data_IF_527121637536
#
_entry.id   IF_527121637536
#
_cell.length_a   1.000
_cell.length_b   1.000
_cell.length_c   1.000
_cell.angle_alpha   90.00
_cell.angle_beta   90.00
_cell.angle_gamma   90.00
#
_symmetry.space_group_name_H-M   'P 1'
#
loop_
_entity.id
_entity.type
_entity.pdbx_description
1 polymer ?
#
# COMPACT_ATOMS: atom_id res chain seq x y z
N UNK A 1 43.21 15.57 -3.10
CA UNK A 1 44.63 14.65 -3.42
C UNK A 1 45.16 14.96 -2.07
N UNK A 2 45.84 14.02 -1.62
CA UNK A 2 46.86 14.47 -0.39
C UNK A 2 48.12 14.23 -0.82
N UNK A 3 49.01 14.90 0.22
CA UNK A 3 50.40 15.10 -0.35
C UNK A 3 51.00 14.24 1.32
N UNK A 4 51.42 13.32 1.11
CA UNK A 4 52.65 12.75 1.94
C UNK A 4 54.42 12.79 1.78
N UNK A 5 54.89 13.86 3.04
CA UNK A 5 56.66 13.84 3.02
C UNK A 5 56.99 12.66 3.96
N UNK A 6 58.53 12.05 3.20
CA UNK A 6 59.26 11.52 3.86
C UNK A 6 60.38 12.08 3.85
N UNK A 7 61.22 11.40 5.06
CA UNK A 7 62.49 11.84 4.69
C UNK A 7 63.50 10.21 4.96
N UNK A 8 64.68 10.38 3.83
CA UNK A 8 65.59 9.16 3.85
C UNK A 8 66.27 9.20 5.35
N UNK A 9 65.81 8.18 6.39
CA UNK A 9 66.95 7.73 7.17
C UNK A 9 68.56 6.87 7.09
N UNK A 10 68.30 6.73 5.82
CA UNK A 10 69.71 5.95 5.73
C UNK A 10 71.11 6.90 5.44
N UNK A 11 71.80 6.19 5.77
CA UNK A 11 73.00 7.31 6.54
C UNK A 11 74.05 7.32 4.89
N UNK A 12 73.70 6.45 4.01
CA UNK A 12 74.11 6.72 2.44
C UNK A 12 73.33 8.51 1.97
N UNK A 13 73.03 8.95 2.32
CA UNK A 13 71.85 10.08 1.91
C UNK A 13 70.62 10.91 3.00
N UNK A 14 71.44 11.04 4.11
CA UNK A 14 70.81 11.60 4.49
C UNK A 14 69.96 12.96 4.26
N UNK A 15 68.86 12.81 4.96
CA UNK A 15 68.22 14.54 4.75
C UNK A 15 67.58 14.95 3.34
N UNK A 16 67.63 13.46 2.91
CA UNK A 16 66.81 13.65 1.04
C UNK A 16 65.03 13.42 1.60
N UNK A 17 64.62 14.41 1.70
CA UNK A 17 63.02 14.57 1.43
C UNK A 17 62.13 14.00 0.23
N UNK A 18 61.50 12.72 -0.07
CA UNK A 18 60.54 12.35 -0.43
C UNK A 18 59.01 12.81 -0.77
N UNK A 19 58.86 13.64 -1.74
CA UNK A 19 57.09 14.04 -1.57
C UNK A 19 56.45 12.95 -2.27
N UNK A 20 55.18 12.46 -2.17
CA UNK A 20 54.31 11.30 -2.52
C UNK A 20 53.24 12.16 -2.62
N UNK A 21 52.42 12.02 -3.64
CA UNK A 21 50.73 12.24 -4.08
C UNK A 21 49.95 11.23 -3.95
N UNK A 22 48.96 11.22 -3.65
CA UNK A 22 47.77 10.11 -3.17
C UNK A 22 46.43 10.38 -3.13
N UNK A 23 45.28 9.91 -3.86
CA UNK A 23 44.22 9.97 -3.92
C UNK A 23 43.40 9.07 -3.00
N UNK A 24 42.25 8.98 -2.50
CA UNK A 24 40.94 8.36 -1.76
C UNK A 24 40.09 8.59 -2.50
N UNK A 25 40.00 7.54 -3.08
CA UNK A 25 38.14 7.86 -3.82
C UNK A 25 37.08 7.01 -3.15
N UNK A 26 35.91 7.08 -3.73
CA UNK A 26 34.73 7.08 -2.90
C UNK A 26 34.34 5.35 -2.51
N UNK A 27 35.59 4.85 -2.36
CA UNK A 27 35.13 3.60 -1.74
C UNK A 27 35.86 3.37 -0.64
N UNK A 28 36.92 4.76 -0.34
CA UNK A 28 37.93 4.43 0.80
C UNK A 28 39.34 4.01 0.02
N UNK A 29 39.46 3.82 -0.93
CA UNK A 29 40.79 2.58 -1.38
C UNK A 29 41.67 4.19 -2.08
N UNK A 30 43.03 3.84 -1.37
CA UNK A 30 44.02 4.96 -1.84
C UNK A 30 44.94 4.64 -3.54
N UNK A 31 45.11 5.72 -3.91
CA UNK A 31 45.85 5.17 -5.29
C UNK A 31 46.77 6.42 -5.23
N UNK A 32 48.10 5.60 -5.78
CA UNK A 32 48.88 6.17 -6.02
C UNK A 32 48.96 7.06 -6.85
N UNK A 33 49.35 8.41 -7.10
CA UNK A 33 49.09 9.59 -8.21
C UNK A 33 50.88 10.06 -8.92
N UNK A 34 52.07 9.36 -8.05
CA UNK A 34 52.99 9.40 -7.72
C UNK A 34 53.61 10.29 -7.38
N UNK A 35 55.12 10.83 -7.74
CA UNK A 35 56.19 12.05 -6.93
C UNK A 35 56.19 13.30 -7.66
N UNK A 36 55.33 13.56 -8.94
CA UNK A 36 55.79 14.62 -9.02
C UNK A 36 54.06 15.38 -9.50
N UNK A 37 54.54 16.57 -9.00
CA UNK A 37 53.08 17.29 -8.51
C UNK A 37 52.47 17.52 -9.69
N UNK A 38 52.94 17.93 -11.00
CA UNK A 38 52.28 18.45 -12.54
C UNK A 38 51.32 16.99 -12.68
N UNK A 39 52.41 16.31 -12.74
CA UNK A 39 51.69 14.71 -13.45
C UNK A 39 50.99 14.02 -12.03
N UNK A 40 51.12 14.20 -10.89
CA UNK A 40 49.89 13.92 -9.97
C UNK A 40 48.13 15.01 -9.78
N UNK A 41 48.77 16.04 -10.47
CA UNK A 41 47.40 17.07 -10.91
C UNK A 41 46.60 16.40 -12.13
N UNK A 42 47.31 16.10 -13.19
CA UNK A 42 46.84 15.16 -14.14
C UNK A 42 45.79 14.69 -14.23
N UNK A 43 46.66 13.45 -13.49
CA UNK A 43 46.37 11.97 -13.00
C UNK A 43 44.98 12.25 -11.93
N UNK A 44 45.10 13.08 -10.92
CA UNK A 44 44.20 13.38 -10.06
C UNK A 44 42.99 14.16 -10.74
N UNK A 45 42.87 14.38 -11.57
CA UNK A 45 42.09 15.70 -12.74
C UNK A 45 41.35 14.36 -13.52
N UNK A 46 41.89 13.55 -14.00
CA UNK A 46 41.34 12.18 -14.99
C UNK A 46 40.48 11.13 -13.77
N UNK A 47 41.01 11.24 -12.70
CA UNK A 47 40.19 10.10 -11.90
C UNK A 47 38.87 11.13 -11.23
N UNK A 48 38.97 12.03 -11.03
CA UNK A 48 37.35 12.74 -10.55
C UNK A 48 37.18 12.89 -12.04
N UNK A 49 37.53 13.35 -13.22
CA UNK A 49 36.60 13.32 -14.51
C UNK A 49 36.03 11.83 -14.58
N UNK A 50 36.55 10.73 -14.31
CA UNK A 50 35.69 9.31 -14.55
C UNK A 50 35.31 9.40 -13.35
N UNK A 51 34.53 10.11 -12.51
CA UNK A 51 33.66 10.37 -11.14
C UNK A 51 32.63 10.96 -12.06
N UNK A 52 31.85 10.94 -13.01
CA UNK A 52 30.87 11.82 -13.58
C UNK A 52 30.03 12.45 -12.92
N UNK A 53 30.34 13.99 -12.46
CA UNK A 53 29.53 14.45 -11.32
C UNK A 53 27.86 13.74 -11.97
N UNK A 54 27.28 13.07 -10.05
CA UNK A 54 26.11 12.55 -10.58
C UNK A 54 25.07 13.69 -10.61
N UNK A 55 24.66 13.83 -12.02
CA UNK A 55 23.85 14.61 -13.12
C UNK A 55 22.51 14.43 -11.89
N UNK A 56 22.19 15.65 -10.90
CA UNK A 56 21.29 15.55 -10.04
C UNK A 56 19.81 15.27 -10.20
N UNK A 57 20.01 16.08 -11.96
CA UNK A 57 18.31 16.48 -12.57
C UNK A 57 18.16 15.23 -13.54
N UNK A 58 19.00 14.29 -13.74
CA UNK A 58 18.74 12.38 -14.19
C UNK A 58 17.42 12.71 -13.43
N UNK A 59 16.51 11.77 -13.95
CA UNK A 59 15.07 11.29 -12.96
C UNK A 59 15.66 10.22 -12.58
N UNK A 60 16.54 9.58 -12.46
CA UNK A 60 17.32 8.23 -11.74
C UNK A 60 17.95 9.11 -10.55
N UNK A 61 18.46 9.94 -10.86
CA UNK A 61 18.88 10.42 -9.20
C UNK A 61 17.98 10.97 -8.09
N UNK A 62 16.95 11.57 -8.98
CA UNK A 62 15.83 11.98 -8.53
C UNK A 62 15.32 10.87 -7.58
N UNK A 63 15.00 9.81 -8.53
CA UNK A 63 14.08 8.66 -8.18
C UNK A 63 14.62 8.45 -6.68
N UNK A 64 16.41 8.70 -6.68
CA UNK A 64 17.05 7.72 -5.88
C UNK A 64 17.20 8.69 -4.30
N UNK A 65 17.26 9.97 -4.74
CA UNK A 65 16.50 10.89 -3.29
C UNK A 65 15.09 10.61 -2.50
N UNK A 66 14.24 10.41 -3.66
CA UNK A 66 12.60 10.22 -3.19
C UNK A 66 12.81 8.72 -2.64
N UNK A 67 13.44 7.57 -2.78
CA UNK A 67 13.44 6.17 -2.41
C UNK A 67 13.89 6.76 -0.77
N UNK A 68 15.05 7.78 -1.05
CA UNK A 68 15.79 7.83 0.27
C UNK A 68 15.31 8.43 1.12
N UNK A 69 14.64 10.11 1.11
CA UNK A 69 14.22 11.02 1.42
C UNK A 69 12.89 10.99 2.00
N UNK A 70 12.25 10.77 1.40
CA UNK A 70 10.15 10.88 1.31
C UNK A 70 9.75 9.26 1.56
N UNK A 71 10.53 8.51 0.93
CA UNK A 71 9.56 7.35 1.19
C UNK A 71 9.13 6.31 2.24
N UNK A 72 10.95 6.52 3.14
CA UNK A 72 10.46 6.03 4.70
C UNK A 72 9.78 7.05 5.40
N UNK A 73 9.11 8.09 5.17
CA UNK A 73 8.25 8.55 5.88
C UNK A 73 6.82 8.32 5.93
N UNK A 74 6.52 7.73 4.73
CA UNK A 74 5.03 7.30 4.38
C UNK A 74 4.80 6.35 5.03
N UNK A 75 3.62 5.65 5.34
CA UNK A 75 2.81 4.47 5.94
C UNK A 75 3.40 3.14 5.11
N UNK A 76 3.64 2.10 5.50
CA UNK A 76 4.28 0.58 5.23
C UNK A 76 3.69 0.38 3.73
N UNK A 77 2.26 0.69 4.06
CA UNK A 77 1.89 -0.03 2.24
C UNK A 77 1.98 0.86 1.32
N UNK A 78 2.11 2.21 1.84
CA UNK A 78 2.26 3.22 0.86
C UNK A 78 4.04 3.08 0.49
N UNK A 79 4.95 2.73 1.38
CA UNK A 79 6.41 2.62 0.55
C UNK A 79 6.51 1.81 -0.12
N UNK A 80 5.73 0.66 0.25
CA UNK A 80 5.47 -0.51 -0.56
C UNK A 80 5.46 -0.60 -2.12
N UNK A 81 4.44 0.25 -2.09
CA UNK A 81 3.40 0.37 -3.15
C UNK A 81 4.50 1.65 -4.05
N UNK A 82 4.92 2.40 -3.25
CA UNK A 82 5.62 3.74 -4.32
C UNK A 82 7.13 3.22 -4.85
N UNK A 83 7.54 2.44 -3.98
CA UNK A 83 8.76 1.09 -4.15
C UNK A 83 7.90 0.58 -5.40
N UNK A 84 7.25 -0.42 -5.73
CA UNK A 84 7.13 -0.84 -6.90
C UNK A 84 6.52 -0.20 -8.30
N UNK A 85 5.95 1.09 -8.04
CA UNK A 85 5.69 2.19 -9.17
C UNK A 85 6.98 2.45 -9.52
N UNK A 86 7.85 3.34 -8.81
CA UNK A 86 9.10 3.42 -9.36
C UNK A 86 9.88 2.57 -9.86
N UNK A 87 9.64 1.53 -9.57
CA UNK A 87 10.21 0.26 -10.42
C UNK A 87 9.82 0.18 -11.90
N UNK A 88 8.90 0.33 -11.88
CA UNK A 88 8.50 0.45 -13.09
C UNK A 88 8.47 1.39 -14.02
N UNK A 89 8.53 2.62 -13.36
CA UNK A 89 9.02 3.93 -14.15
C UNK A 89 10.88 4.61 -14.49
N UNK A 90 11.57 3.74 -13.39
CA UNK A 90 12.78 3.87 -14.36
C UNK A 90 13.35 2.72 -15.30
N UNK A 91 12.65 2.55 -15.79
CA UNK A 91 13.26 2.15 -17.48
C UNK A 91 12.93 3.01 -18.30
N UNK A 92 11.85 3.37 -18.48
CA UNK A 92 11.30 4.77 -19.32
C UNK A 92 12.10 6.08 -18.74
N UNK A 93 12.32 6.22 -17.91
CA UNK A 93 12.60 7.62 -17.05
C UNK A 93 14.54 7.79 -16.98
N UNK A 94 14.89 6.65 -16.29
CA UNK A 94 15.74 7.15 -15.23
C UNK A 94 17.20 8.15 -16.03
N UNK A 95 17.18 7.60 -17.38
CA UNK A 95 18.11 8.44 -18.40
C UNK A 95 17.56 10.06 -18.49
N UNK A 96 16.44 10.31 -18.74
CA UNK A 96 16.12 11.36 -18.92
C UNK A 96 15.81 12.57 -18.23
N UNK A 97 16.47 13.87 -18.39
CA UNK A 97 16.48 14.87 -17.67
C UNK A 97 15.39 15.50 -17.42
N UNK A 98 14.86 15.64 -16.01
CA UNK A 98 13.78 16.51 -15.60
C UNK A 98 12.92 17.13 -16.40
N UNK A 99 13.98 18.42 -16.82
CA UNK A 99 13.29 19.06 -17.58
C UNK A 99 13.04 19.13 -18.89
N UNK A 100 13.37 17.73 -19.46
CA UNK A 100 13.04 17.44 -20.91
C UNK A 100 11.46 16.29 -20.88
N UNK A 101 10.74 16.05 -19.70
CA UNK A 101 9.78 15.21 -19.32
C UNK A 101 8.64 16.48 -20.15
N UNK A 102 7.91 15.80 -21.26
CA UNK A 102 6.75 16.54 -21.33
C UNK A 102 5.62 15.62 -21.49
N UNK A 103 4.12 16.36 -21.54
CA UNK A 103 2.99 15.98 -21.34
C UNK A 103 2.73 14.33 -22.06
N UNK A 104 3.16 15.02 -23.81
CA UNK A 104 3.13 13.77 -24.27
C UNK A 104 3.98 12.32 -24.22
N UNK A 105 5.24 11.93 -23.55
CA UNK A 105 6.13 11.26 -23.24
C UNK A 105 5.23 10.61 -21.94
N UNK A 106 4.64 11.38 -21.15
CA UNK A 106 3.81 10.95 -19.85
C UNK A 106 2.60 9.63 -20.66
N UNK A 107 1.98 10.55 -21.66
CA UNK A 107 0.85 10.31 -22.09
C UNK A 107 1.31 8.29 -23.23
N UNK A 108 2.59 8.64 -23.85
CA UNK A 108 3.15 7.63 -24.48
C UNK A 108 3.12 6.48 -23.11
N UNK A 109 4.05 6.86 -21.91
CA UNK A 109 4.43 5.68 -21.05
C UNK A 109 2.94 5.55 -20.57
N UNK A 110 1.72 6.27 -20.70
CA UNK A 110 0.69 5.78 -19.94
C UNK A 110 -0.18 4.41 -20.67
N UNK A 111 -0.06 4.80 -21.92
CA UNK A 111 -0.88 4.17 -23.51
C UNK A 111 0.17 2.34 -23.45
N UNK A 112 1.39 2.78 -23.73
CA UNK A 112 2.44 1.44 -23.38
C UNK A 112 1.87 0.61 -22.62
N UNK A 113 1.51 0.82 -21.65
CA UNK A 113 1.48 -0.03 -20.34
C UNK A 113 -0.08 -0.95 -20.46
N UNK A 114 0.34 -1.93 -20.57
CA UNK A 114 -1.03 -3.14 -20.17
C UNK A 114 -1.40 -3.07 -19.41
N UNK A 115 -0.94 -2.90 -18.17
CA UNK A 115 -2.00 -2.92 -16.70
C UNK A 115 -2.10 -1.46 -16.64
N UNK A 116 -3.75 -1.18 -17.32
CA UNK A 116 -3.90 0.53 -17.48
C UNK A 116 -4.14 1.33 -16.39
N UNK A 117 -5.09 0.60 -15.08
CA UNK A 117 -5.25 1.06 -13.91
C UNK A 117 -3.91 1.16 -13.22
N UNK A 118 -2.84 0.17 -13.40
CA UNK A 118 -1.15 0.61 -12.51
C UNK A 118 -0.74 2.30 -13.24
N UNK A 119 -1.13 2.21 -14.09
CA UNK A 119 -0.51 2.82 -15.11
C UNK A 119 -0.87 4.47 -14.44
N UNK A 120 -2.00 4.23 -13.85
CA UNK A 120 -2.17 5.60 -13.66
C UNK A 120 -1.86 5.75 -12.14
N UNK A 121 -1.62 4.81 -11.38
CA UNK A 121 -1.11 5.08 -10.17
C UNK A 121 0.46 5.24 -10.00
N UNK A 122 1.14 4.86 -11.16
CA UNK A 122 2.59 4.85 -11.68
C UNK A 122 2.69 6.25 -11.90
N UNK A 123 1.88 6.93 -12.98
CA UNK A 123 1.55 8.64 -13.25
C UNK A 123 1.69 9.12 -12.08
N UNK A 124 0.69 8.77 -10.68
CA UNK A 124 0.21 9.99 -10.05
C UNK A 124 1.38 9.86 -9.04
N UNK A 125 2.55 8.82 -8.90
CA UNK A 125 3.60 9.05 -7.89
C UNK A 125 5.05 9.64 -8.75
N UNK A 126 4.67 9.58 -9.87
CA UNK A 126 5.85 10.28 -10.88
C UNK A 126 5.40 12.02 -10.55
N UNK A 127 4.27 12.25 -10.70
CA UNK A 127 3.83 13.19 -10.76
C UNK A 127 4.31 14.42 -8.90
N UNK A 128 3.92 13.60 -8.30
CA UNK A 128 4.77 13.51 -7.09
C UNK A 128 5.98 13.49 -6.93
N UNK A 129 6.92 13.10 -7.74
CA UNK A 129 8.46 12.82 -7.49
C UNK A 129 8.94 14.24 -8.86
N UNK A 130 8.21 14.66 -9.45
CA UNK A 130 7.99 15.40 -10.18
C UNK A 130 7.90 16.71 -9.47
N UNK A 131 6.92 17.23 -8.31
CA UNK A 131 6.78 18.29 -7.29
C UNK A 131 7.31 18.42 -6.35
N UNK A 132 8.40 17.08 -5.96
CA UNK A 132 8.98 16.92 -4.52
C UNK A 132 10.94 17.52 -5.21
N UNK A 133 10.91 17.19 -6.55
CA UNK A 133 11.87 18.15 -7.91
C UNK A 133 11.77 19.27 -7.57
N UNK A 134 10.82 19.81 -7.67
CA UNK A 134 10.47 21.36 -8.04
C UNK A 134 10.76 21.90 -6.29
N UNK A 135 10.52 21.25 -5.07
CA UNK A 135 10.59 21.99 -3.90
C UNK A 135 12.38 21.36 -3.34
N UNK A 136 13.04 20.97 -4.19
CA UNK A 136 14.28 20.79 -4.30
C UNK A 136 15.37 21.53 -4.63
N UNK A 137 14.38 22.71 -5.66
CA UNK A 137 15.27 23.52 -7.02
C UNK A 137 15.62 22.47 -8.07
N UNK A 138 15.41 21.75 -8.42
CA UNK A 138 16.02 21.02 -9.52
C UNK A 138 15.67 21.16 -10.68
N UNK A 139 14.08 21.68 -10.38
CA UNK A 139 13.43 22.78 -11.54
C UNK A 139 12.20 23.45 -11.73
N UNK A 140 12.45 24.53 -11.97
CA UNK A 140 11.37 25.21 -12.30
C UNK A 140 10.04 24.94 -12.90
N UNK A 141 10.12 23.75 -14.02
CA UNK A 141 9.05 23.53 -15.32
C UNK A 141 8.04 23.51 -14.46
N UNK A 142 6.68 23.73 -15.12
CA UNK A 142 4.98 22.82 -15.07
C UNK A 142 5.44 21.41 -14.86
N UNK A 143 4.69 20.80 -13.53
CA UNK A 143 4.60 19.49 -13.61
C UNK A 143 4.06 18.88 -14.93
N UNK A 144 4.73 17.91 -15.40
CA UNK A 144 4.28 17.31 -16.95
C UNK A 144 3.16 16.17 -16.62
N UNK A 145 2.78 15.83 -15.71
CA UNK A 145 1.86 14.93 -16.00
C UNK A 145 0.39 15.19 -15.24
N UNK A 146 0.42 17.05 -15.10
CA UNK A 146 -0.68 17.66 -15.18
C UNK A 146 -1.63 17.87 -16.41
N UNK A 147 -3.08 17.69 -16.42
CA UNK A 147 -3.50 17.46 -17.44
C UNK A 147 -3.64 16.36 -18.51
N UNK A 148 -2.59 15.15 -17.72
CA UNK A 148 -2.51 14.19 -18.96
C UNK A 148 -3.89 13.20 -18.38
N UNK A 149 -4.87 12.93 -19.51
CA UNK A 149 -5.92 12.22 -19.07
C UNK A 149 -5.62 10.74 -18.23
N UNK A 150 -6.23 10.08 -17.30
CA UNK A 150 -6.21 9.02 -16.89
C UNK A 150 -6.87 8.11 -17.74
N UNK A 151 -5.97 6.53 -17.65
CA UNK A 151 -7.03 5.46 -18.46
C UNK A 151 -8.35 5.00 -17.66
N UNK A 152 -9.45 4.94 -17.84
CA UNK A 152 -10.75 4.44 -17.50
C UNK A 152 -10.62 3.71 -16.33
N UNK A 153 -11.23 3.65 -15.07
CA UNK A 153 -11.12 2.88 -14.13
C UNK A 153 -12.66 2.49 -14.14
N UNK A 154 -13.27 1.45 -13.96
CA UNK A 154 -14.78 0.90 -13.81
C UNK A 154 -14.37 0.63 -12.29
N UNK A 155 -15.37 1.03 -11.37
CA UNK A 155 -15.34 0.65 -10.26
C UNK A 155 -15.82 -0.71 -9.90
N UNK A 156 -15.93 -1.51 -8.65
CA UNK A 156 -16.26 -3.07 -8.51
C UNK A 156 -17.51 -2.81 -8.29
N UNK A 157 -17.85 -3.79 -9.33
CA UNK A 157 -19.56 -3.96 -9.29
C UNK A 157 -20.17 -5.38 -8.88
N UNK A 158 -19.84 -5.76 -7.43
CA UNK A 158 -20.37 -6.93 -7.09
C UNK A 158 -20.67 -6.87 -5.78
N UNK A 159 -22.03 -7.62 -6.00
CA UNK A 159 -23.07 -7.82 -4.59
C UNK A 159 -23.27 -9.26 -4.22
N UNK A 160 -22.88 -9.86 -3.23
CA UNK A 160 -22.96 -10.99 -3.14
C UNK A 160 -24.29 -11.43 -2.09
N UNK A 161 -25.26 -11.75 -3.13
CA UNK A 161 -27.04 -12.17 -2.72
C UNK A 161 -26.54 -13.30 -1.25
N UNK A 162 -27.94 -13.78 -1.01
CA UNK A 162 -27.94 -14.91 0.56
C UNK A 162 -27.18 -16.27 0.21
N UNK A 163 -27.09 -16.34 -1.22
CA UNK A 163 -27.23 -17.59 -1.74
C UNK A 163 -25.59 -17.63 -2.10
N UNK A 164 -24.77 -16.88 -2.20
CA UNK A 164 -23.40 -16.87 -2.09
C UNK A 164 -22.64 -16.59 -1.10
N UNK A 165 -23.44 -15.76 -0.07
CA UNK A 165 -23.19 -15.72 1.10
C UNK A 165 -23.12 -16.89 2.09
N UNK A 166 -23.93 -18.06 2.03
CA UNK A 166 -24.31 -18.92 2.75
C UNK A 166 -23.35 -20.12 2.32
N UNK A 167 -23.36 -20.39 0.94
CA UNK A 167 -22.59 -21.66 0.71
C UNK A 167 -21.26 -20.97 1.00
N UNK A 168 -20.53 -20.28 0.72
CA UNK A 168 -19.29 -19.96 1.67
C UNK A 168 -19.34 -19.88 2.64
N UNK A 169 -19.79 -19.22 3.96
CA UNK A 169 -20.33 -19.20 5.35
C UNK A 169 -20.28 -20.55 5.78
N UNK A 170 -20.71 -21.57 4.74
CA UNK A 170 -20.62 -22.52 5.38
C UNK A 170 -19.95 -23.26 5.20
N UNK A 171 -19.00 -23.42 4.38
CA UNK A 171 -17.41 -23.66 3.74
C UNK A 171 -16.11 -22.98 4.78
N UNK A 172 -16.59 -21.88 5.72
CA UNK A 172 -15.88 -21.04 6.62
C UNK A 172 -15.82 -21.80 7.59
N UNK A 173 -14.12 -21.61 8.06
CA UNK A 173 -13.37 -22.00 9.98
C UNK A 173 -14.21 -21.34 10.15
N UNK A 174 -14.10 -21.91 11.90
CA UNK A 174 -14.78 -20.69 12.66
C UNK A 174 -14.37 -19.20 12.93
N UNK A 175 -13.07 -19.50 12.86
CA UNK A 175 -12.27 -17.91 12.89
C UNK A 175 -12.79 -17.06 11.69
N UNK A 176 -12.77 -17.93 10.04
CA UNK A 176 -13.52 -17.20 9.23
C UNK A 176 -15.01 -16.55 9.54
N UNK A 177 -15.46 -17.39 9.68
CA UNK A 177 -17.21 -17.03 10.29
C UNK A 177 -17.28 -15.68 11.34
N UNK A 178 -15.83 -16.07 12.07
CA UNK A 178 -15.99 -14.83 12.91
C UNK A 178 -15.30 -13.68 12.51
N UNK A 179 -14.66 -13.27 11.37
CA UNK A 179 -14.23 -12.23 10.34
C UNK A 179 -15.45 -11.68 9.43
N UNK A 180 -15.95 -12.58 8.78
CA UNK A 180 -17.13 -12.71 7.99
C UNK A 180 -18.14 -11.86 8.97
N UNK A 181 -19.11 -12.38 9.94
CA UNK A 181 -19.44 -11.83 10.76
C UNK A 181 -19.68 -10.76 11.72
N UNK A 182 -18.24 -10.33 11.92
CA UNK A 182 -17.84 -8.91 12.21
C UNK A 182 -17.20 -8.35 11.22
N UNK A 183 -17.40 -8.43 9.88
CA UNK A 183 -16.99 -7.29 9.00
C UNK A 183 -18.38 -7.30 8.82
N UNK A 184 -19.63 -7.90 8.30
CA UNK A 184 -20.68 -7.71 8.23
C UNK A 184 -21.72 -6.76 9.16
N UNK A 185 -21.88 -7.29 10.49
CA UNK A 185 -22.34 -6.51 11.58
C UNK A 185 -21.18 -4.94 11.80
N UNK A 186 -20.17 -5.01 11.82
CA UNK A 186 -19.81 -3.58 11.89
C UNK A 186 -19.66 -2.72 10.71
N UNK A 187 -19.67 -3.46 9.15
CA UNK A 187 -19.48 -2.62 7.82
C UNK A 187 -17.93 -2.60 7.61
N UNK A 188 -16.66 -2.32 8.97
CA UNK A 188 -15.61 -2.63 8.68
C UNK A 188 -14.60 -2.91 7.66
N UNK A 189 -13.60 -1.89 7.42
CA UNK A 189 -12.60 -2.72 6.33
C UNK A 189 -11.83 -4.02 6.73
N UNK A 190 -11.15 -5.03 6.14
CA UNK A 190 -10.59 -6.95 6.48
C UNK A 190 -9.57 -6.22 7.37
N UNK A 191 -8.82 -4.77 6.88
CA UNK A 191 -7.28 -4.68 8.13
C UNK A 191 -7.84 -4.23 9.37
N UNK A 192 -9.30 -4.29 9.33
CA UNK A 192 -9.61 -3.35 10.76
C UNK A 192 -10.76 -4.27 11.61
N UNK A 193 -11.28 -5.07 10.64
CA UNK A 193 -11.64 -6.02 11.31
C UNK A 193 -10.59 -7.08 11.95
N UNK A 194 -9.43 -7.57 11.61
CA UNK A 194 -8.83 -8.00 12.27
C UNK A 194 -7.83 -7.42 13.18
N UNK A 195 -7.68 -6.30 13.58
CA UNK A 195 -7.52 -5.61 15.14
C UNK A 195 -8.28 -5.26 15.93
N UNK A 196 -9.72 -6.02 15.63
CA UNK A 196 -10.32 -5.65 16.65
C UNK A 196 -10.12 -6.43 17.83
N UNK A 197 -10.28 -5.65 19.13
CA UNK A 197 -9.59 -6.07 20.77
C UNK A 197 -10.61 -6.30 21.65
N UNK A 198 -10.47 -7.23 22.55
CA UNK A 198 -11.93 -7.42 23.76
C UNK A 198 -11.47 -6.02 24.52
N UNK A 199 -10.26 -5.25 24.65
CA UNK A 199 -10.60 -3.83 25.26
C UNK A 199 -11.10 -3.03 24.57
N UNK A 200 -11.63 -3.19 23.53
CA UNK A 200 -11.94 -1.82 22.40
C UNK A 200 -13.65 -2.34 23.06
N UNK A 201 -14.26 -2.87 24.06
CA UNK A 201 -15.63 -2.72 24.44
C UNK A 201 -15.60 -2.16 25.58
N UNK A 202 -16.70 -0.76 25.41
CA UNK A 202 -16.29 0.01 26.44
C UNK A 202 -17.88 0.64 26.41
N UNK A 203 -18.30 0.39 27.83
CA UNK A 203 -19.89 1.37 28.10
C UNK A 203 -21.27 0.84 27.35
N UNK A 204 -21.19 -0.53 26.37
CA UNK A 204 -21.93 -1.00 25.95
C UNK A 204 -21.85 -1.10 23.87
N UNK A 205 -20.38 -0.38 23.55
CA UNK A 205 -19.94 0.03 22.39
C UNK A 205 -18.53 -0.88 22.08
N UNK A 206 -18.76 -1.26 21.50
CA UNK A 206 -17.19 -1.48 20.12
C UNK A 206 -17.06 -0.58 19.57
N UNK A 207 -15.72 -0.25 20.04
CA UNK A 207 -14.88 0.73 19.96
C UNK A 207 -14.06 0.55 18.65
N UNK A 208 -14.09 1.10 17.45
CA UNK A 208 -13.40 0.93 16.50
C UNK A 208 -12.82 2.16 15.60
N UNK A 209 -10.92 2.26 15.84
CA UNK A 209 -10.25 3.36 15.21
C UNK A 209 -10.22 2.70 13.90
N UNK A 210 -10.43 3.23 12.88
CA UNK A 210 -10.49 3.03 11.21
C UNK A 210 -8.96 3.69 10.61
N UNK A 211 -7.71 1.90 10.79
CA UNK A 211 -6.58 2.56 10.01
C UNK A 211 -6.34 3.55 8.69
N UNK A 212 -7.38 3.46 7.92
CA UNK A 212 -6.76 4.26 7.22
C UNK A 212 -7.35 6.07 6.91
N UNK A 213 -8.45 5.75 7.74
CA UNK A 213 -9.22 7.06 7.59
C UNK A 213 -8.99 7.72 9.21
N UNK A 214 -8.61 7.32 10.15
CA UNK A 214 -8.24 7.22 11.63
C UNK A 214 -9.72 7.75 12.03
N UNK A 215 -10.78 7.88 11.43
CA UNK A 215 -12.12 7.97 11.88
C UNK A 215 -12.60 7.12 13.47
N UNK A 216 -12.85 7.07 14.45
CA UNK A 216 -13.29 6.71 15.70
C UNK A 216 -14.62 6.45 15.78
N UNK A 217 -15.00 5.31 15.98
CA UNK A 217 -16.78 4.84 15.36
C UNK A 217 -16.90 4.34 17.09
N UNK A 218 -17.98 3.92 17.34
CA UNK A 218 -19.02 3.44 18.84
C UNK A 218 -20.43 2.82 17.92
N UNK A 219 -20.41 1.36 17.74
CA UNK A 219 -20.73 0.07 17.58
C UNK A 219 -21.36 -0.07 18.49
N UNK A 220 -22.70 0.02 18.79
CA UNK A 220 -23.77 -0.63 19.86
C UNK A 220 -24.23 -2.11 20.24
N UNK A 221 -23.91 -2.37 20.84
CA UNK A 221 -23.43 -4.12 21.33
C UNK A 221 -24.77 -4.26 22.03
N UNK A 222 -26.25 -2.93 22.23
CA UNK A 222 -26.94 -3.36 22.69
C UNK A 222 -28.29 -2.41 22.04
N UNK A 223 -29.22 -2.91 21.78
CA UNK A 223 -30.68 -2.35 21.25
C UNK A 223 -31.63 -2.28 22.16
N UNK A 224 -32.43 -1.28 23.17
CA UNK A 224 -33.56 -1.08 24.22
C UNK A 224 -32.98 -2.13 25.48
N UNK A 225 -31.75 -2.20 25.88
CA UNK A 225 -31.13 -2.46 26.47
C UNK A 225 -31.18 -4.19 26.35
N UNK A 226 -31.52 -4.77 25.22
CA UNK A 226 -31.22 -6.06 24.70
C UNK A 226 -30.08 -6.07 23.95
N UNK A 227 -29.19 -7.05 24.09
CA UNK A 227 -28.16 -7.78 23.28
C UNK A 227 -28.52 -7.77 22.04
N UNK A 228 -27.79 -6.73 21.03
CA UNK A 228 -28.12 -7.01 19.59
C UNK A 228 -27.41 -7.82 18.62
N UNK A 229 -27.38 -8.19 17.15
CA UNK A 229 -26.43 -9.06 17.03
C UNK A 229 -25.29 -9.20 17.08
N UNK A 230 -24.62 -7.80 17.12
CA UNK A 230 -23.06 -8.16 17.27
C UNK A 230 -22.81 -7.88 18.88
N UNK A 231 -23.90 -7.64 19.73
CA UNK A 231 -23.04 -8.02 21.16
C UNK A 231 -23.78 -9.74 21.42
N UNK A 232 -24.51 -10.35 20.68
CA UNK A 232 -24.43 -11.82 20.75
C UNK A 232 -23.27 -12.41 20.31
N UNK A 233 -22.72 -11.71 19.02
CA UNK A 233 -21.99 -12.50 18.89
C UNK A 233 -20.58 -12.67 19.59
N UNK A 234 -20.00 -11.51 19.41
CA UNK A 234 -18.70 -11.03 20.96
C UNK A 234 -18.83 -12.26 21.86
N UNK A 235 -19.99 -12.17 22.72
CA UNK A 235 -20.10 -13.22 23.85
C UNK A 235 -19.90 -14.56 23.27
N UNK A 236 -20.72 -15.03 21.77
CA UNK A 236 -20.74 -16.16 21.67
C UNK A 236 -18.96 -16.24 21.32
N UNK A 237 -18.32 -15.34 20.57
CA UNK A 237 -16.89 -15.47 20.69
C UNK A 237 -16.04 -15.18 21.58
N UNK A 238 -16.17 -14.56 23.05
CA UNK A 238 -15.30 -14.82 23.72
C UNK A 238 -15.52 -16.14 24.87
N UNK A 239 -17.14 -16.85 24.57
CA UNK A 239 -17.19 -18.06 25.76
C UNK A 239 -16.28 -18.85 24.78
N UNK A 240 -16.50 -19.08 23.05
CA UNK A 240 -15.36 -20.10 22.47
C UNK A 240 -13.88 -19.96 23.29
N UNK A 241 -13.37 -18.59 22.93
CA UNK A 241 -12.04 -18.09 22.98
C UNK A 241 -11.88 -17.91 24.46
N UNK A 242 -12.36 -18.37 25.69
CA UNK A 242 -12.10 -17.98 26.81
C UNK A 242 -11.20 -18.43 27.38
N UNK A 243 -10.26 -20.06 26.93
CA UNK A 243 -8.98 -20.33 27.59
C UNK A 243 -7.98 -19.59 26.70
N UNK A 244 -7.83 -18.47 25.59
CA UNK A 244 -7.05 -18.37 24.80
C UNK A 244 -6.71 -17.20 25.20
N UNK A 245 -5.03 -16.27 25.60
CA UNK A 245 -4.67 -15.33 26.37
C UNK A 245 -4.99 -14.34 25.43
N UNK A 246 -5.60 -14.36 23.98
CA UNK A 246 -5.71 -13.45 22.72
C UNK A 246 -5.94 -12.09 23.87
N UNK A 247 -5.63 -11.03 23.47
CA UNK A 247 -6.71 -9.61 23.25
C UNK A 247 -7.50 -8.92 22.30
N UNK A 248 -7.12 -10.29 20.90
CA UNK A 248 -7.97 -10.08 20.10
C UNK A 248 -9.33 -10.81 19.73
N UNK A 249 -10.18 -9.95 18.76
CA UNK A 249 -11.72 -11.00 18.80
C UNK A 249 -11.37 -12.10 18.06
N UNK A 250 -10.74 -11.88 16.72
CA UNK A 250 -10.56 -12.83 16.39
C UNK A 250 -9.36 -13.62 16.29
N UNK A 251 -9.37 -15.36 16.73
CA UNK A 251 -8.09 -15.76 17.18
C UNK A 251 -8.27 -17.35 16.41
N UNK A 252 -7.61 -17.63 16.14
CA UNK A 252 -6.88 -18.95 15.48
C UNK A 252 -7.58 -20.15 16.68
N UNK A 253 -7.74 -21.34 16.11
CA UNK A 253 -7.51 -22.54 16.92
C UNK A 253 -6.52 -22.64 17.84
N UNK A 254 -5.32 -22.27 17.55
CA UNK A 254 -3.99 -21.71 18.28
C UNK A 254 -4.17 -20.85 19.28
N UNK A 255 -5.28 -20.36 19.58
CA UNK A 255 -5.24 -18.75 20.59
C UNK A 255 -4.61 -17.77 19.76
N UNK A 256 -3.58 -17.23 18.45
CA UNK A 256 -3.37 -16.54 17.78
C UNK A 256 -3.94 -15.57 16.88
N UNK A 257 -3.85 -14.16 16.95
CA UNK A 257 -3.97 -13.37 16.15
C UNK A 257 -4.60 -14.10 14.69
N UNK A 258 -5.78 -13.98 14.17
CA UNK A 258 -5.77 -14.28 12.57
C UNK A 258 -4.98 -12.73 11.62
N UNK A 259 -3.89 -13.39 11.02
CA UNK A 259 -3.46 -12.20 10.01
C UNK A 259 -3.85 -12.07 9.03
N UNK A 260 -3.39 -11.26 7.99
CA UNK A 260 -4.06 -10.77 6.98
C UNK A 260 -3.94 -12.04 5.48
N UNK A 261 -2.89 -12.73 5.89
CA UNK A 261 -2.34 -14.30 4.94
C UNK A 261 -3.44 -15.14 5.71
N UNK A 262 -3.32 -15.48 6.63
CA UNK A 262 -4.44 -16.48 7.29
C UNK A 262 -5.67 -15.97 6.85
N UNK A 263 -6.15 -15.03 7.19
CA UNK A 263 -7.76 -14.35 6.49
C UNK A 263 -8.00 -14.82 4.75
N UNK A 264 -6.78 -14.40 4.18
CA UNK A 264 -6.99 -15.09 2.63
C UNK A 264 -6.77 -15.96 1.96
N UNK A 265 -5.99 -16.82 2.39
CA UNK A 265 -6.06 -18.20 2.70
C UNK A 265 -7.18 -19.03 2.88
N UNK A 266 -7.43 -18.58 4.37
CA UNK A 266 -9.01 -19.42 4.70
C UNK A 266 -9.99 -18.99 4.07
N UNK A 267 -9.92 -17.77 3.31
CA UNK A 267 -10.73 -17.05 2.00
C UNK A 267 -10.94 -17.91 1.29
N UNK A 268 -10.15 -18.06 0.24
CA UNK A 268 -9.52 -18.45 -0.39
C UNK A 268 -9.84 -19.96 -0.75
N UNK A 269 -9.88 -20.71 0.53
CA UNK A 269 -10.33 -22.42 0.73
C UNK A 269 -11.58 -22.40 1.01
N UNK A 270 -12.24 -21.51 1.47
CA UNK A 270 -13.45 -21.42 1.62
C UNK A 270 -14.59 -21.30 0.82
N UNK A 271 -13.88 -20.22 -0.21
CA UNK A 271 -14.85 -19.76 -1.49
C UNK A 271 -14.41 -21.10 -2.47
N UNK A 272 -13.02 -21.59 -2.78
CA UNK A 272 -12.72 -22.85 -3.63
C UNK A 272 -14.00 -24.35 -3.40
N UNK A 273 -13.81 -24.54 -2.26
CA UNK A 273 -14.62 -25.76 -1.52
C UNK A 273 -16.30 -25.62 -1.93
N UNK A 274 -16.79 -24.10 -1.81
CA UNK A 274 -18.12 -23.65 -1.86
C UNK A 274 -17.98 -23.54 -3.82
N UNK A 275 -16.90 -22.93 -4.57
CA UNK A 275 -17.14 -23.45 -5.69
C UNK A 275 -17.45 -24.74 -6.16
N UNK A 276 -17.00 -25.79 -6.27
CA UNK A 276 -16.23 -27.33 -6.19
C UNK A 276 -18.13 -27.75 -5.60
N UNK A 277 -18.63 -27.20 -4.47
CA UNK A 277 -20.05 -27.69 -4.34
C UNK A 277 -21.29 -27.44 -5.23
N UNK A 278 -20.74 -26.23 -6.01
CA UNK A 278 -21.94 -25.20 -6.74
C UNK A 278 -21.74 -26.38 -8.24
N UNK A 279 -20.49 -26.62 -8.26
CA UNK A 279 -20.18 -27.20 -10.05
C UNK A 279 -20.92 -28.66 -9.71
N UNK A 280 -20.95 -29.27 -7.92
CA UNK A 280 -21.21 -30.75 -8.32
C UNK A 280 -22.77 -30.59 -8.58
N UNK A 281 -23.26 -29.76 -7.96
CA UNK A 281 -24.78 -29.81 -7.90
C UNK A 281 -25.07 -29.15 -9.37
N UNK A 282 -24.42 -28.56 -10.57
CA UNK A 282 -24.86 -28.34 -11.59
C UNK A 282 -25.12 -26.58 -11.84
N UNK A 283 -25.27 -26.03 -10.86
CA UNK A 283 -25.14 -24.29 -10.65
C UNK A 283 -23.98 -23.75 -11.22
N UNK A 284 -23.23 -23.54 -12.35
CA UNK A 284 -22.51 -23.23 -13.26
C UNK A 284 -22.47 -21.62 -12.72
N UNK A 285 -23.79 -20.80 -12.80
CA UNK A 285 -23.89 -19.32 -12.21
C UNK A 285 -23.65 -19.30 -10.74
N UNK A 286 -24.05 -19.82 -9.70
CA UNK A 286 -23.31 -19.85 -8.65
C UNK A 286 -22.25 -20.07 -8.38
N UNK A 287 -21.65 -20.91 -9.08
CA UNK A 287 -20.04 -21.01 -9.09
C UNK A 287 -19.36 -20.04 -9.45
N UNK A 288 -19.96 -19.29 -10.72
CA UNK A 288 -19.13 -17.96 -11.02
C UNK A 288 -19.27 -17.11 -10.10
N UNK A 289 -20.43 -16.76 -9.68
CA UNK A 289 -20.60 -15.90 -8.60
C UNK A 289 -19.77 -15.83 -7.29
N UNK A 290 -19.39 -17.06 -6.88
CA UNK A 290 -18.84 -17.28 -5.70
C UNK A 290 -16.91 -17.01 -6.08
N UNK A 291 -16.55 -17.66 -7.35
CA UNK A 291 -15.48 -17.12 -7.59
C UNK A 291 -15.40 -15.16 -7.60
N UNK A 292 -16.32 -15.08 -8.26
CA UNK A 292 -15.73 -13.64 -7.82
C UNK A 292 -16.02 -13.22 -6.47
N UNK A 293 -16.55 -13.20 -5.59
CA UNK A 293 -16.97 -13.00 -4.59
C UNK A 293 -15.61 -12.54 -3.12
N UNK A 294 -15.00 -11.42 -3.23
CA UNK A 294 -14.20 -11.05 -2.20
C UNK A 294 -14.41 -10.86 -0.90
N UNK A 295 -13.35 -11.05 0.23
CA UNK A 295 -14.14 -10.83 1.29
C UNK A 295 -13.87 -9.13 1.47
N UNK A 296 -13.57 -8.54 0.93
CA UNK A 296 -13.67 -7.05 1.10
C UNK A 296 -15.05 -6.50 0.49
N UNK A 297 -16.22 -7.23 -0.22
CA UNK A 297 -17.19 -7.69 -0.80
C UNK A 297 -18.04 -7.15 0.08
N UNK A 298 -18.03 -7.91 1.48
CA UNK A 298 -18.99 -7.89 2.59
C UNK A 298 -19.08 -6.36 3.06
N UNK A 299 -18.13 -5.39 2.92
CA UNK A 299 -18.77 -4.36 3.57
C UNK A 299 -19.98 -3.60 2.73
N UNK A 300 -19.15 -3.47 1.42
CA UNK A 300 -20.54 -3.52 0.93
C UNK A 300 -21.94 -4.04 0.69
N UNK A 301 -22.27 -5.59 0.94
CA UNK A 301 -23.10 -6.06 1.38
C UNK A 301 -24.02 -5.35 2.42
N UNK A 302 -22.74 -5.28 3.45
CA UNK A 302 -23.85 -4.59 4.93
C UNK A 302 -23.91 -3.53 4.43
N UNK A 303 -23.67 -2.39 4.12
CA UNK A 303 -23.90 -1.02 3.54
C UNK A 303 -25.60 -1.36 2.99
N UNK A 304 -25.57 -2.14 1.50
CA UNK A 304 -26.52 -1.85 0.80
C UNK A 304 -27.61 -3.06 1.92
N UNK A 305 -27.60 -3.38 2.52
CA UNK A 305 -28.97 -4.24 3.46
C UNK A 305 -29.41 -3.23 4.40
N UNK A 306 -28.71 -2.01 4.76
CA UNK A 306 -29.26 -0.99 5.89
C UNK A 306 -30.08 -0.22 4.77
N UNK A 307 -31.04 0.02 5.09
CA UNK A 307 -32.30 0.58 4.36
C UNK A 307 -31.87 2.41 4.66
N UNK A 308 -31.95 2.57 5.92
CA UNK A 308 -31.24 4.33 5.58
C UNK A 308 -30.32 4.20 4.97
N UNK A 309 -29.62 5.39 4.49
CA UNK A 309 -28.63 5.78 3.90
C UNK A 309 -27.44 6.54 4.58
N UNK A 310 -28.18 7.14 6.09
CA UNK A 310 -27.14 8.06 6.88
C UNK A 310 -26.59 7.23 7.71
N UNK A 311 -27.65 6.13 8.58
CA UNK A 311 -27.19 4.74 9.11
C UNK A 311 -25.79 3.94 8.68
N UNK A 312 -26.39 3.67 7.15
CA UNK A 312 -25.11 2.91 6.43
C UNK A 312 -23.79 3.92 6.29
N UNK A 313 -23.94 5.13 6.12
CA UNK A 313 -22.64 6.04 6.06
C UNK A 313 -22.31 6.18 7.27
N UNK A 314 -23.11 6.06 8.59
CA UNK A 314 -22.32 6.49 9.78
C UNK A 314 -21.56 5.08 9.86
N UNK A 315 -22.79 3.91 10.19
CA UNK A 315 -21.45 2.46 10.47
C UNK A 315 -20.42 2.27 9.35
N UNK A 316 -20.37 2.76 8.07
CA UNK A 316 -18.92 2.65 7.30
C UNK A 316 -18.27 3.73 7.68
N UNK A 317 -18.44 5.43 8.82
CA UNK A 317 -17.75 5.96 8.96
C UNK A 317 -17.08 7.06 7.67
N UNK A 318 -18.00 7.27 6.89
CA UNK A 318 -18.08 7.97 5.96
C UNK A 318 -18.05 9.41 6.23
N UNK A 319 -17.84 10.22 5.69
CA UNK A 319 -18.39 11.68 6.18
C UNK A 319 -19.65 12.47 5.06
N UNK A 320 -19.60 11.69 4.27
CA UNK A 320 -20.40 12.35 2.99
C UNK A 320 -21.09 10.84 2.79
N UNK A 321 -22.35 11.57 2.63
CA UNK A 321 -23.37 10.18 1.99
C UNK A 321 -23.03 9.59 0.12
N UNK A 322 -22.56 10.72 0.05
CA UNK A 322 -22.43 10.22 -1.97
C UNK A 322 -21.20 9.35 -1.99
N UNK A 323 -20.52 8.88 -1.29
CA UNK A 323 -19.30 7.89 -1.33
C UNK A 323 -20.53 6.35 -1.15
N UNK A 324 -21.05 6.44 -0.31
CA UNK A 324 -21.81 5.45 0.47
C UNK A 324 -22.71 5.15 -0.89
N UNK A 325 -23.75 5.78 -1.20
CA UNK A 325 -24.43 5.41 -2.32
C UNK A 325 -23.86 5.10 -3.86
N UNK A 326 -22.70 5.61 -4.26
CA UNK A 326 -22.17 5.42 -5.12
C UNK A 326 -20.90 3.90 -5.29
N UNK A 327 -20.40 3.81 -4.18
CA UNK A 327 -19.38 2.83 -3.84
C UNK A 327 -19.52 1.74 -3.29
N UNK A 328 -20.50 2.09 -2.16
CA UNK A 328 -20.83 0.56 -1.07
C UNK A 328 -22.17 0.40 -1.32
N UNK A 329 -23.42 0.86 -1.74
CA UNK A 329 -24.98 0.49 -2.04
C UNK A 329 -24.88 -0.08 -3.51
N UNK A 330 -24.46 -1.32 -3.80
CA UNK A 330 -24.91 -1.79 -4.86
C UNK A 330 -26.31 -2.65 -5.37
N UNK A 331 -26.89 -2.78 -4.25
CA UNK A 331 -28.56 -2.96 -4.43
C UNK A 331 -29.56 -1.64 -4.94
N UNK A 332 -30.03 -1.88 -6.03
CA UNK A 332 -30.20 -0.41 -6.82
C UNK A 332 -31.39 0.08 -6.04
N UNK A 333 -31.53 1.27 -6.08
CA UNK A 333 -32.87 2.37 -5.24
C UNK A 333 -33.96 1.53 -5.65
N UNK A 334 -34.48 0.94 -4.56
CA UNK A 334 -36.32 1.08 -4.80
C UNK A 334 -37.08 1.95 -5.02
N UNK A 335 -37.61 2.59 -6.71
CA UNK A 335 -38.32 3.59 -7.04
C UNK A 335 -39.69 2.47 -7.24
N UNK A 336 -40.49 3.47 -6.46
CA UNK A 336 -42.14 3.86 -6.51
C UNK A 336 -42.23 3.73 -8.24
N UNK A 337 -43.24 3.12 -8.71
CA UNK A 337 -44.21 3.22 -9.72
C UNK A 337 -44.94 4.68 -9.93
N UNK A 338 -44.83 5.89 -11.03
CA UNK A 338 -44.99 6.96 -11.16
C UNK A 338 -47.07 6.64 -11.02
N UNK A 339 -47.49 5.61 -10.86
CA UNK A 339 -48.53 5.42 -11.47
C UNK A 339 -49.26 3.61 -10.49
#
# INVERSE_FOLDING_TARGET
>A
MYRRKRSSKSQKKPGKEWVSYFYIDATGKQISLGTDLDHARIKWAELEAKEKPKDLRLMKAIFDRYERDIIPKKGPRTQKDNLSEIRQLRPTFDTAPIDALTPTMIAQYRDARSAKVRANREIATLSHVFNMAREWGLTAKENPCQGVRKNKETPRDYYANDAVWSVVYRKATPELKDAMDLAYLTGQRPADVLVMRRDDIEGGFLVVQQNKTHKKLRIMLTTEGVDNSLGLLIKQMAARNAEHPSQYLIVSARGKRMSASMLRNRWDDARDLAKVEALAEGDTLLATRIGQFQFRDIRPKAASEIKDIEDASLLLGHTKGDITERVYRRVGAIAKPSK
#
